data_IF_413941662390
#
_entry.id   IF_413941662390
#
_cell.length_a   1.000
_cell.length_b   1.000
_cell.length_c   1.000
_cell.angle_alpha   90.00
_cell.angle_beta   90.00
_cell.angle_gamma   90.00
#
_symmetry.space_group_name_H-M   'P 1'
#
loop_
_entity.id
_entity.type
_entity.pdbx_description
1 polymer ?
#
# COMPACT_ATOMS: atom_id res chain seq x y z
N UNK A 1 35.61 -38.26 -15.82
CA UNK A 1 34.40 -38.38 -15.48
C UNK A 1 33.26 -37.13 -14.91
N UNK A 2 32.73 -36.91 -16.69
CA UNK A 2 31.96 -35.83 -16.44
C UNK A 2 30.36 -36.33 -16.02
N UNK A 3 30.48 -35.35 -14.40
CA UNK A 3 29.31 -35.12 -13.44
C UNK A 3 27.97 -34.60 -14.47
N UNK A 4 27.30 -35.34 -15.02
CA UNK A 4 25.66 -34.68 -15.57
C UNK A 4 25.28 -33.50 -15.11
N UNK A 5 24.94 -32.32 -14.48
CA UNK A 5 24.64 -31.73 -13.51
C UNK A 5 23.12 -32.05 -14.51
N UNK A 6 22.09 -32.81 -13.39
CA UNK A 6 20.41 -32.31 -13.66
C UNK A 6 20.20 -30.79 -13.47
N UNK A 7 19.76 -31.14 -14.67
CA UNK A 7 18.97 -29.71 -14.98
C UNK A 7 17.57 -29.18 -14.21
N UNK A 8 17.48 -28.63 -13.13
CA UNK A 8 16.11 -28.83 -12.50
C UNK A 8 15.29 -28.16 -13.24
N UNK A 9 14.25 -28.56 -13.56
CA UNK A 9 13.41 -28.16 -14.06
C UNK A 9 12.83 -26.73 -13.03
N UNK A 10 13.32 -25.53 -13.54
CA UNK A 10 12.95 -24.39 -12.76
C UNK A 10 11.74 -23.59 -13.27
N UNK A 11 10.42 -23.94 -12.99
CA UNK A 11 9.75 -23.29 -13.47
C UNK A 11 9.28 -21.56 -13.51
N UNK A 12 10.20 -20.88 -12.91
CA UNK A 12 10.16 -19.56 -12.51
C UNK A 12 11.15 -18.91 -13.79
N UNK A 13 11.96 -19.87 -14.13
CA UNK A 13 13.21 -19.43 -15.42
C UNK A 13 13.03 -18.76 -16.27
N UNK A 14 11.44 -18.65 -17.09
CA UNK A 14 10.99 -17.49 -17.99
C UNK A 14 10.94 -15.79 -17.12
N UNK A 15 10.35 -15.92 -16.02
CA UNK A 15 10.22 -14.90 -14.97
C UNK A 15 11.02 -14.60 -14.71
N UNK A 16 12.28 -15.32 -14.33
CA UNK A 16 14.09 -14.59 -14.15
C UNK A 16 14.18 -14.33 -15.46
N UNK A 17 14.66 -15.02 -16.24
CA UNK A 17 14.74 -14.12 -17.85
C UNK A 17 14.05 -12.54 -17.57
N UNK A 18 12.79 -12.49 -18.07
CA UNK A 18 11.49 -11.24 -18.26
C UNK A 18 12.64 -10.56 -17.05
N UNK A 19 12.80 -10.74 -15.75
CA UNK A 19 12.96 -10.27 -14.72
C UNK A 19 14.12 -9.30 -15.10
N UNK A 20 15.33 -9.90 -15.55
CA UNK A 20 16.73 -9.59 -15.61
C UNK A 20 17.21 -8.79 -16.82
N UNK A 21 16.03 -8.85 -17.68
CA UNK A 21 16.00 -7.70 -18.79
C UNK A 21 15.36 -6.56 -18.04
N UNK A 22 14.71 -5.81 -17.01
CA UNK A 22 13.99 -5.00 -16.83
C UNK A 22 15.65 -4.71 -15.45
N UNK A 23 16.41 -5.49 -15.14
CA UNK A 23 16.95 -5.32 -13.96
C UNK A 23 18.31 -4.32 -14.40
N UNK A 24 18.37 -4.13 -15.52
CA UNK A 24 19.78 -3.00 -15.79
C UNK A 24 19.14 -1.67 -15.32
N UNK A 25 17.75 -1.15 -15.45
CA UNK A 25 17.57 0.39 -14.98
C UNK A 25 16.84 0.66 -13.84
N UNK A 26 16.03 -0.80 -13.52
CA UNK A 26 15.17 -0.77 -12.40
C UNK A 26 15.60 -1.36 -10.97
N UNK A 27 17.17 -1.93 -10.59
CA UNK A 27 17.88 -1.54 -9.69
C UNK A 27 18.45 -0.40 -8.98
N UNK A 28 18.81 0.91 -9.65
CA UNK A 28 18.46 1.93 -8.64
C UNK A 28 17.32 2.40 -8.55
N UNK A 29 16.22 2.32 -9.19
CA UNK A 29 15.01 3.05 -8.77
C UNK A 29 14.75 2.46 -7.47
N UNK A 30 14.14 0.72 -7.61
CA UNK A 30 13.85 0.24 -6.14
C UNK A 30 14.81 0.31 -4.60
N UNK A 31 16.56 0.50 -4.91
CA UNK A 31 16.98 0.85 -4.26
C UNK A 31 16.43 2.12 -3.14
N UNK A 32 16.43 2.87 -4.54
CA UNK A 32 16.23 4.51 -4.24
C UNK A 32 15.07 4.27 -3.49
N UNK A 33 13.75 3.81 -3.58
CA UNK A 33 12.62 4.24 -3.30
C UNK A 33 12.88 3.21 -1.96
N UNK A 34 13.31 1.98 -1.96
CA UNK A 34 13.34 1.75 -0.20
C UNK A 34 14.22 2.58 0.37
N UNK A 35 15.51 3.20 0.09
CA UNK A 35 16.15 4.32 0.68
C UNK A 35 15.21 4.98 1.52
N UNK A 36 13.70 5.69 0.52
CA UNK A 36 13.36 6.98 0.56
C UNK A 36 11.91 6.58 1.79
N UNK A 37 11.55 5.12 1.72
CA UNK A 37 10.72 4.69 2.55
C UNK A 37 11.40 4.33 3.84
N UNK A 38 12.60 4.28 4.08
CA UNK A 38 13.20 3.69 4.99
C UNK A 38 13.28 5.26 6.13
N UNK A 39 14.12 6.22 5.63
CA UNK A 39 13.88 7.92 6.26
C UNK A 39 12.67 7.74 6.22
N UNK A 40 11.42 7.54 5.76
CA UNK A 40 9.97 8.09 6.41
C UNK A 40 9.57 6.83 7.83
N UNK A 41 10.45 5.74 7.89
CA UNK A 41 10.15 4.62 9.17
C UNK A 41 9.65 5.19 10.17
N UNK A 42 10.23 6.20 10.79
CA UNK A 42 9.94 6.90 12.21
C UNK A 42 8.52 7.16 11.80
N UNK A 43 8.01 7.93 10.72
CA UNK A 43 6.77 8.46 11.20
C UNK A 43 5.53 7.65 10.91
N UNK A 44 5.90 6.13 9.75
CA UNK A 44 5.05 5.52 10.05
C UNK A 44 4.74 4.73 11.34
N UNK A 45 6.00 4.36 12.09
CA UNK A 45 6.37 3.86 13.49
C UNK A 45 5.22 4.42 14.17
N UNK A 46 5.97 5.54 14.28
CA UNK A 46 4.79 6.34 15.29
C UNK A 46 3.49 6.68 15.26
N UNK A 47 2.96 6.65 13.72
CA UNK A 47 1.71 6.64 13.52
C UNK A 47 0.83 5.40 13.83
N UNK A 48 1.46 4.30 13.68
CA UNK A 48 1.58 3.23 13.86
C UNK A 48 1.12 2.48 15.51
N UNK A 49 2.19 3.02 16.27
CA UNK A 49 2.20 3.09 18.01
C UNK A 49 0.48 4.08 18.47
N UNK A 50 0.68 5.20 17.91
CA UNK A 50 -0.29 6.14 18.35
C UNK A 50 -1.80 5.56 18.45
N UNK A 51 -1.99 4.80 17.07
CA UNK A 51 -3.02 3.80 16.79
C UNK A 51 -3.36 2.65 17.61
N UNK A 52 -1.97 1.94 17.79
CA UNK A 52 -2.34 0.80 18.54
C UNK A 52 -2.22 1.16 20.25
N UNK A 53 -1.72 2.17 21.01
CA UNK A 53 -1.83 2.61 22.15
C UNK A 53 -3.34 3.31 22.32
N UNK A 54 -3.42 3.67 21.24
CA UNK A 54 -5.13 4.17 21.36
C UNK A 54 -6.16 3.50 21.49
N UNK A 55 -5.61 2.28 20.52
CA UNK A 55 -7.26 0.85 20.69
C UNK A 55 -6.65 0.11 22.23
N UNK A 56 -5.10 0.32 22.59
CA UNK A 56 -4.99 -0.61 23.79
C UNK A 56 -6.04 0.43 25.20
N UNK A 57 -5.55 1.53 25.14
CA UNK A 57 -6.54 2.60 25.89
C UNK A 57 -8.05 1.95 26.07
N UNK A 58 -8.62 2.00 25.23
CA UNK A 58 -10.13 1.89 24.98
C UNK A 58 -10.09 0.38 25.74
N UNK A 59 -9.44 -0.61 25.21
CA UNK A 59 -9.74 -1.79 25.92
C UNK A 59 -9.52 -2.03 27.24
N UNK A 60 -8.63 -1.61 27.18
CA UNK A 60 -7.79 -1.50 29.34
C UNK A 60 -8.47 -0.37 30.01
N UNK A 61 -9.92 0.08 29.44
CA UNK A 61 -10.97 1.15 30.10
C UNK A 61 -10.11 2.29 30.36
N UNK A 62 -8.98 2.56 29.66
CA UNK A 62 -8.71 3.72 29.86
C UNK A 62 -9.45 5.31 29.54
N UNK A 63 -8.86 5.92 30.37
CA UNK A 63 -9.32 7.52 29.68
C UNK A 63 -10.20 7.63 28.31
N UNK A 64 -11.47 8.43 28.21
CA UNK A 64 -11.54 8.08 26.86
C UNK A 64 -10.80 9.60 26.14
N UNK A 65 -10.42 10.44 26.59
CA UNK A 65 -9.50 11.38 26.32
C UNK A 65 -8.64 11.38 25.51
N UNK A 66 -7.92 10.20 26.10
CA UNK A 66 -6.21 9.89 25.52
C UNK A 66 -6.27 9.12 24.62
N UNK A 67 -7.18 8.21 24.53
CA UNK A 67 -7.65 7.69 23.19
C UNK A 67 -7.74 8.01 22.23
N UNK A 68 -8.43 9.65 22.46
CA UNK A 68 -9.02 9.98 21.62
C UNK A 68 -8.15 11.37 20.91
N UNK A 69 -6.95 11.68 21.94
CA UNK A 69 -5.80 12.53 21.93
C UNK A 69 -4.87 11.42 20.44
N UNK A 70 -4.97 10.48 21.08
CA UNK A 70 -3.82 9.10 19.84
C UNK A 70 -4.30 8.77 18.93
N UNK A 71 -5.88 8.95 18.33
CA UNK A 71 -6.29 8.85 17.44
C UNK A 71 -6.10 9.90 16.74
N UNK A 72 -6.16 11.29 17.25
CA UNK A 72 -5.63 12.83 16.30
C UNK A 72 -4.33 12.93 16.16
N UNK A 73 -3.46 12.35 16.45
CA UNK A 73 -2.31 12.24 16.36
C UNK A 73 -2.19 11.35 15.15
N UNK A 74 -2.58 10.42 15.51
CA UNK A 74 -2.24 9.66 13.87
C UNK A 74 -3.15 10.03 13.17
N UNK A 75 -3.89 10.61 13.06
CA UNK A 75 -4.52 11.62 11.94
C UNK A 75 -3.77 12.70 10.83
N UNK A 76 -3.08 13.03 12.18
CA UNK A 76 -2.06 14.34 11.81
C UNK A 76 -0.94 13.60 10.94
N UNK A 77 -0.15 12.35 11.66
CA UNK A 77 0.59 11.35 11.38
C UNK A 77 0.13 11.25 9.68
N UNK A 78 -0.86 10.63 9.57
CA UNK A 78 -1.19 9.85 8.28
C UNK A 78 -1.44 11.14 7.37
N UNK A 79 -1.83 12.06 7.41
CA UNK A 79 -2.28 13.41 6.72
C UNK A 79 -0.53 13.67 6.42
N UNK A 80 0.16 13.91 6.84
CA UNK A 80 1.66 14.70 6.93
C UNK A 80 2.45 13.39 6.16
N UNK A 81 1.88 12.19 5.79
CA UNK A 81 2.99 10.62 5.55
C UNK A 81 3.59 11.65 3.92
N UNK A 82 2.39 11.71 3.28
CA UNK A 82 2.89 12.23 1.61
C UNK A 82 3.55 13.46 1.49
N UNK A 83 3.00 13.82 2.07
CA UNK A 83 4.14 16.06 1.99
C UNK A 83 5.50 15.17 2.54
N UNK A 84 5.59 14.53 3.80
CA UNK A 84 6.96 14.60 4.12
C UNK A 84 7.52 13.45 3.14
N UNK A 85 6.64 12.63 2.39
CA UNK A 85 7.23 11.17 1.74
C UNK A 85 7.74 12.29 0.31
N UNK A 86 7.01 13.21 -0.30
CA UNK A 86 7.37 14.17 -1.57
C UNK A 86 8.91 15.18 -1.18
N UNK A 87 9.26 15.58 0.12
CA UNK A 87 10.36 16.08 0.53
C UNK A 87 11.39 15.12 0.50
N UNK A 88 11.35 13.89 1.66
CA UNK A 88 12.06 13.23 1.34
C UNK A 88 12.59 12.60 0.50
N UNK A 89 11.16 12.41 -0.78
CA UNK A 89 11.99 11.58 -2.40
C UNK A 89 13.01 13.18 -3.05
N UNK A 90 12.49 14.41 -2.68
CA UNK A 90 13.03 15.37 -3.87
C UNK A 90 14.34 15.44 -3.20
N UNK A 91 14.67 15.59 -1.86
CA UNK A 91 15.78 15.37 -1.34
C UNK A 91 16.51 14.43 -1.39
N UNK A 92 16.48 12.89 -1.77
CA UNK A 92 17.18 12.08 -2.25
C UNK A 92 17.45 12.14 -3.15
N UNK A 93 16.20 12.39 -4.60
CA UNK A 93 16.59 12.94 -5.57
C UNK A 93 18.19 14.23 -6.09
N UNK A 94 17.70 14.78 -5.30
CA UNK A 94 18.88 15.96 -5.66
C UNK A 94 20.21 15.71 -5.22
N UNK A 95 20.04 14.40 -4.62
CA UNK A 95 21.87 13.85 -4.53
C UNK A 95 22.71 13.01 -5.46
N UNK A 96 21.84 12.93 -6.65
CA UNK A 96 22.14 12.60 -7.86
C UNK A 96 22.42 13.37 -8.95
N UNK A 97 22.09 15.06 -8.61
CA UNK A 97 22.43 15.98 -9.23
C UNK A 97 23.18 16.54 -8.40
N UNK A 98 24.35 17.59 -9.49
CA UNK A 98 24.67 18.95 -8.57
C UNK A 98 23.62 19.70 -8.52
N UNK A 99 22.11 19.79 -8.35
CA UNK A 99 21.49 20.67 -7.47
C UNK A 99 20.97 20.86 -6.44
N UNK A 100 20.88 22.17 -5.75
CA UNK A 100 20.46 22.56 -4.61
C UNK A 100 19.19 21.64 -4.36
N UNK A 101 19.36 20.72 -2.69
CA UNK A 101 18.35 20.22 -2.43
C UNK A 101 17.10 20.78 -2.18
N UNK A 102 16.82 22.29 -1.69
CA UNK A 102 15.98 23.05 -1.30
C UNK A 102 15.41 23.22 -2.42
N UNK A 103 15.83 23.89 -4.21
CA UNK A 103 15.32 23.68 -5.26
C UNK A 103 14.60 22.65 -5.59
N UNK A 104 14.82 21.31 -5.27
CA UNK A 104 14.25 20.39 -6.03
C UNK A 104 12.93 20.30 -4.81
N UNK A 105 13.22 20.07 -3.75
CA UNK A 105 12.28 19.89 -3.01
C UNK A 105 10.56 21.02 -3.05
N UNK A 106 11.24 22.53 -3.01
CA UNK A 106 10.42 23.28 -3.73
C UNK A 106 9.57 22.94 -5.00
N UNK A 107 10.02 22.87 -5.73
CA UNK A 107 9.53 22.23 -6.96
C UNK A 107 8.29 21.07 -6.97
N UNK A 108 9.18 20.54 -5.70
CA UNK A 108 8.46 18.90 -6.03
C UNK A 108 7.27 19.13 -4.76
N UNK A 109 7.08 20.37 -3.73
CA UNK A 109 5.93 20.55 -3.51
C UNK A 109 4.72 21.28 -3.42
N UNK A 110 5.78 22.39 -4.60
CA UNK A 110 4.61 22.92 -5.20
C UNK A 110 3.78 22.21 -6.52
N UNK A 111 4.41 21.19 -7.10
CA UNK A 111 3.82 20.22 -8.23
C UNK A 111 2.73 19.56 -7.24
N UNK A 112 3.10 18.97 -6.27
CA UNK A 112 2.18 17.86 -5.55
C UNK A 112 0.93 18.74 -5.19
N UNK A 113 1.45 19.88 -4.58
CA UNK A 113 -0.02 20.37 -4.14
C UNK A 113 -0.74 20.75 -5.51
N UNK A 114 -0.43 21.60 -6.14
CA UNK A 114 -1.10 21.80 -7.27
C UNK A 114 -1.81 21.06 -8.35
N UNK A 115 -1.13 19.52 -7.93
CA UNK A 115 -1.66 18.41 -8.83
C UNK A 115 -3.15 17.71 -7.72
N UNK A 116 -2.38 17.81 -6.30
CA UNK A 116 -3.73 17.41 -5.45
C UNK A 116 -4.90 17.77 -4.85
N UNK A 117 -4.51 19.49 -5.15
CA UNK A 117 -5.79 20.44 -5.17
C UNK A 117 -7.08 20.18 -6.23
N UNK A 118 -6.54 19.85 -7.26
CA UNK A 118 -7.27 19.15 -8.06
C UNK A 118 -8.53 18.27 -8.49
N UNK A 119 -7.44 17.45 -8.17
CA UNK A 119 -8.11 15.65 -7.76
C UNK A 119 -9.17 15.71 -6.62
N UNK A 120 -9.04 16.95 -5.18
CA UNK A 120 -9.69 16.62 -4.57
C UNK A 120 -11.09 17.27 -4.43
N UNK A 121 -11.08 17.62 -5.98
CA UNK A 121 -12.90 17.72 -5.85
C UNK A 121 -13.76 16.99 -5.65
N UNK A 122 -12.77 15.70 -5.73
CA UNK A 122 -14.30 14.88 -5.40
C UNK A 122 -14.27 14.31 -3.73
N UNK A 123 -13.66 14.91 -2.97
CA UNK A 123 -13.68 14.92 -1.28
C UNK A 123 -13.46 15.36 -0.94
N UNK A 124 -14.83 16.20 -0.58
CA UNK A 124 -14.85 17.04 0.62
C UNK A 124 -14.66 17.69 1.64
N UNK A 125 -13.74 16.61 2.42
CA UNK A 125 -13.03 16.31 3.74
C UNK A 125 -11.65 16.78 4.15
N UNK A 126 -10.41 16.36 3.36
CA UNK A 126 -9.21 16.15 3.19
C UNK A 126 -8.56 17.33 2.84
N UNK A 127 -8.11 18.45 3.79
CA UNK A 127 -6.93 19.66 4.10
C UNK A 127 -5.40 19.11 3.39
N UNK A 128 -5.48 17.91 2.91
CA UNK A 128 -3.73 17.37 2.75
C UNK A 128 -3.90 16.01 1.82
N UNK A 129 -3.47 16.20 0.47
CA UNK A 129 -3.52 15.17 -0.43
C UNK A 129 -2.37 13.83 -0.11
N UNK A 130 -3.41 12.91 0.21
CA UNK A 130 -3.33 11.67 0.68
C UNK A 130 -2.95 10.63 0.12
N UNK A 131 -1.49 10.80 -1.14
CA UNK A 131 -1.09 10.06 -2.23
C UNK A 131 0.18 10.01 -2.46
N UNK A 132 0.92 9.05 -1.89
CA UNK A 132 2.77 8.95 -1.74
C UNK A 132 3.20 8.85 -2.92
N UNK A 133 1.92 7.82 -4.08
CA UNK A 133 2.67 7.96 -5.30
C UNK A 133 2.74 9.30 -5.76
N UNK A 134 1.87 10.05 -6.03
CA UNK A 134 1.44 11.24 -6.48
C UNK A 134 3.07 12.25 -5.80
N UNK A 135 2.62 11.97 -4.76
CA UNK A 135 4.34 12.77 -4.02
C UNK A 135 5.42 12.15 -4.85
N UNK A 136 5.94 10.85 -4.95
CA UNK A 136 6.95 10.43 -5.49
C UNK A 136 6.90 11.00 -6.84
N UNK A 137 6.07 10.90 -7.85
CA UNK A 137 5.78 11.62 -9.40
C UNK A 137 5.84 13.03 -9.22
N UNK A 138 5.38 13.76 -8.24
CA UNK A 138 6.02 15.18 -8.50
C UNK A 138 7.31 15.49 -8.32
N UNK A 139 8.16 14.20 -7.15
CA UNK A 139 9.49 14.96 -6.81
C UNK A 139 10.48 14.31 -8.60
N UNK A 140 9.75 13.43 -8.61
CA UNK A 140 10.58 12.38 -10.40
C UNK A 140 10.21 13.63 -10.84
N UNK A 141 9.76 14.37 -11.15
CA UNK A 141 9.14 15.17 -12.65
C UNK A 141 9.89 16.65 -12.14
N UNK A 142 9.87 17.20 -11.08
CA UNK A 142 10.28 18.05 -10.76
C UNK A 142 11.95 18.13 -10.77
N UNK A 143 12.46 17.03 -10.43
CA UNK A 143 13.96 16.25 -10.29
C UNK A 143 14.12 16.74 -12.07
N UNK A 144 13.42 16.11 -12.83
CA UNK A 144 13.77 16.22 -14.10
C UNK A 144 14.20 17.07 -14.90
N UNK A 145 12.64 17.98 -14.14
CA UNK A 145 12.89 19.30 -15.25
C UNK A 145 14.19 20.08 -14.37
N UNK A 146 14.65 20.49 -13.40
CA UNK A 146 15.69 20.48 -12.61
C UNK A 146 16.45 20.62 -13.20
N UNK A 147 16.88 19.14 -13.60
CA UNK A 147 18.44 18.94 -14.36
C UNK A 147 18.00 19.18 -15.56
N UNK A 148 17.30 19.00 -16.19
CA UNK A 148 17.42 19.18 -17.74
C UNK A 148 17.12 20.89 -18.13
N UNK A 149 16.79 21.91 -16.77
CA UNK A 149 17.41 23.07 -17.25
C UNK A 149 18.11 23.71 -16.19
N UNK A 150 19.15 22.75 -16.00
CA UNK A 150 20.23 23.45 -14.54
C UNK A 150 20.04 24.03 -13.93
N UNK A 151 19.35 24.20 -13.26
CA UNK A 151 18.74 25.45 -12.32
C UNK A 151 19.74 25.18 -11.04
N UNK A 152 20.21 25.93 -10.80
CA UNK A 152 21.39 26.11 -9.57
C UNK A 152 21.22 27.08 -8.38
N UNK A 153 21.52 26.70 -7.70
CA UNK A 153 21.73 27.74 -6.26
C UNK A 153 22.26 28.99 -6.56
N UNK A 154 21.35 30.18 -6.47
CA UNK A 154 21.78 32.22 -7.18
C UNK A 154 22.72 31.73 -5.46
N UNK A 155 24.31 32.49 -6.13
CA UNK A 155 24.83 33.05 -5.24
C UNK A 155 24.67 34.69 -5.12
N UNK A 156 24.61 35.39 -3.58
CA UNK A 156 24.12 36.65 -4.00
C UNK A 156 25.41 37.61 -4.42
N UNK A 157 26.69 36.83 -3.76
CA UNK A 157 27.69 37.90 -4.68
C UNK A 157 28.28 37.84 -5.63
N UNK A 158 27.21 36.62 -6.88
CA UNK A 158 27.58 36.40 -8.28
C UNK A 158 27.44 38.13 -8.72
N UNK A 159 28.47 38.34 -9.78
CA UNK A 159 28.69 39.54 -10.44
C UNK A 159 27.23 39.53 -11.56
N UNK A 160 26.93 38.34 -11.99
CA UNK A 160 25.41 38.33 -12.68
C UNK A 160 24.34 37.83 -11.97
N UNK A 161 23.58 38.49 -10.79
CA UNK A 161 22.97 38.07 -9.64
C UNK A 161 21.81 37.94 -10.45
N UNK A 162 21.45 39.71 -10.90
CA UNK A 162 19.92 40.08 -11.50
C UNK A 162 19.45 39.33 -12.57
N UNK A 163 20.60 38.70 -13.48
CA UNK A 163 20.37 38.19 -14.45
C UNK A 163 19.81 36.62 -14.08
N UNK A 164 20.56 36.06 -13.33
CA UNK A 164 20.16 34.53 -12.90
C UNK A 164 18.63 34.52 -12.43
N UNK A 165 18.82 35.48 -11.23
CA UNK A 165 17.32 35.47 -10.60
C UNK A 165 16.17 35.78 -11.77
N UNK A 166 16.07 36.68 -12.47
CA UNK A 166 15.44 36.77 -13.71
C UNK A 166 14.82 35.98 -14.31
N UNK A 167 15.78 35.13 -14.74
CA UNK A 167 16.22 33.59 -15.32
C UNK A 167 15.68 32.57 -14.22
N UNK A 168 15.70 32.80 -13.51
CA UNK A 168 15.10 31.50 -12.28
C UNK A 168 13.53 31.49 -11.95
N UNK A 169 13.24 32.97 -11.60
CA UNK A 169 11.85 33.32 -11.52
C UNK A 169 10.84 32.54 -12.74
N UNK A 170 11.75 32.98 -13.85
CA UNK A 170 11.03 33.13 -15.39
C UNK A 170 10.91 31.42 -15.64
N UNK A 171 11.81 30.44 -14.96
CA UNK A 171 11.44 28.80 -15.08
C UNK A 171 10.85 28.23 -13.79
N UNK A 172 10.85 29.42 -12.76
CA UNK A 172 9.94 28.67 -12.09
C UNK A 172 8.52 29.01 -12.13
N UNK A 173 8.24 30.48 -12.63
CA UNK A 173 6.37 30.52 -13.30
C UNK A 173 6.37 29.77 -14.33
N UNK A 174 7.04 29.27 -15.80
CA UNK A 174 6.90 28.40 -16.61
C UNK A 174 6.55 26.79 -15.57
N UNK A 175 7.40 26.57 -14.76
CA UNK A 175 7.24 25.22 -13.95
C UNK A 175 5.76 24.99 -13.51
N UNK A 176 5.06 26.25 -12.84
CA UNK A 176 4.13 26.38 -11.77
C UNK A 176 2.97 25.92 -13.19
N UNK A 177 2.58 27.22 -14.23
CA UNK A 177 1.89 26.78 -15.65
C UNK A 177 1.81 25.31 -16.01
N UNK A 178 3.16 24.52 -16.27
CA UNK A 178 3.54 23.12 -16.32
C UNK A 178 2.53 22.59 -15.50
N UNK A 179 2.79 22.65 -14.06
CA UNK A 179 2.15 21.70 -13.06
C UNK A 179 0.47 22.37 -13.17
N UNK A 180 0.37 23.14 -13.20
CA UNK A 180 -1.61 23.57 -13.72
C UNK A 180 -1.98 22.65 -14.32
N UNK A 181 -0.98 22.61 -15.86
CA UNK A 181 -1.16 21.94 -16.99
C UNK A 181 -1.77 20.28 -16.82
N UNK A 182 -0.63 20.24 -15.70
CA UNK A 182 -0.40 18.72 -16.06
C UNK A 182 -1.39 18.13 -14.72
N UNK A 183 -2.00 19.22 -13.95
CA UNK A 183 -2.82 18.59 -12.82
C UNK A 183 -3.89 18.49 -13.75
N UNK A 184 -4.35 19.19 -14.53
CA UNK A 184 -5.79 18.98 -15.26
C UNK A 184 -5.64 17.80 -15.90
N UNK A 185 -4.62 17.31 -16.52
CA UNK A 185 -4.53 16.06 -17.19
C UNK A 185 -4.67 14.84 -16.06
N UNK A 186 -3.78 15.07 -15.25
CA UNK A 186 -4.01 13.54 -14.42
C UNK A 186 -5.25 13.88 -13.62
N UNK A 187 -6.20 14.95 -13.94
CA UNK A 187 -8.03 14.74 -13.13
C UNK A 187 -8.55 14.17 -14.14
N UNK A 188 -8.29 14.59 -15.63
CA UNK A 188 -9.25 14.20 -16.40
C UNK A 188 -8.88 12.89 -16.81
N UNK A 189 -7.86 12.10 -16.63
CA UNK A 189 -6.81 10.54 -16.55
C UNK A 189 -7.84 9.79 -15.27
N UNK A 190 -8.06 10.59 -14.06
CA UNK A 190 -8.80 9.91 -12.77
C UNK A 190 -9.92 9.65 -12.67
N UNK A 191 -10.74 11.10 -13.18
CA UNK A 191 -11.90 11.02 -13.67
C UNK A 191 -12.69 9.99 -14.97
N UNK A 192 -11.86 9.71 -15.77
CA UNK A 192 -12.07 8.99 -17.29
C UNK A 192 -11.87 7.08 -16.26
N UNK A 193 -11.09 6.75 -15.63
CA UNK A 193 -10.63 6.17 -14.59
C UNK A 193 -12.27 5.75 -14.15
N UNK A 194 -12.31 6.78 -12.87
CA UNK A 194 -13.76 6.43 -12.27
C UNK A 194 -14.89 5.99 -12.64
N UNK A 195 -15.00 7.14 -13.84
CA UNK A 195 -16.03 6.79 -14.70
C UNK A 195 -16.18 5.72 -15.57
N UNK A 196 -14.80 4.86 -16.00
CA UNK A 196 -14.79 3.32 -17.05
C UNK A 196 -15.07 2.43 -15.53
N UNK A 197 -14.27 2.85 -14.58
CA UNK A 197 -14.78 1.69 -13.45
C UNK A 197 -15.97 1.64 -13.18
N UNK A 198 -17.19 2.83 -12.91
CA UNK A 198 -18.19 2.92 -12.35
C UNK A 198 -19.12 2.37 -13.65
N UNK A 199 -18.96 2.60 -15.18
CA UNK A 199 -19.92 1.82 -16.10
C UNK A 199 -19.52 0.82 -16.40
N UNK A 200 -18.77 0.14 -15.61
CA UNK A 200 -18.72 -1.36 -15.44
C UNK A 200 -19.57 -1.81 -14.52
N UNK A 201 -20.86 -2.03 -15.45
CA UNK A 201 -21.75 -2.98 -14.38
C UNK A 201 -21.57 -4.27 -14.22
N UNK A 202 -21.04 -4.47 -13.07
CA UNK A 202 -20.87 -5.62 -12.12
C UNK A 202 -21.15 -5.29 -10.57
N UNK A 203 -21.64 -6.85 -10.50
CA UNK A 203 -22.59 -6.87 -9.13
C UNK A 203 -21.32 -7.25 -8.20
N UNK A 204 -21.05 -6.22 -7.44
CA UNK A 204 -19.74 -6.38 -6.57
C UNK A 204 -20.20 -7.74 -5.09
N UNK A 205 -21.41 -8.03 -5.24
CA UNK A 205 -22.18 -8.69 -3.82
C UNK A 205 -21.72 -10.15 -5.37
N UNK A 206 -21.99 -10.31 -6.34
CA UNK A 206 -21.65 -11.97 -6.66
C UNK A 206 -20.36 -12.47 -7.08
N UNK A 207 -19.89 -13.60 -6.94
CA UNK A 207 -18.52 -14.47 -6.92
C UNK A 207 -17.56 -13.35 -8.04
N UNK A 208 -18.55 -13.34 -9.09
CA UNK A 208 -17.03 -12.82 -10.38
C UNK A 208 -17.23 -11.33 -9.97
N UNK A 209 -18.16 -10.35 -9.71
CA UNK A 209 -18.08 -8.97 -9.44
C UNK A 209 -17.35 -8.97 -8.00
N UNK A 210 -16.84 -9.64 -7.30
CA UNK A 210 -16.46 -9.30 -5.75
C UNK A 210 -14.67 -9.67 -6.28
N UNK A 211 -14.48 -10.63 -7.14
CA UNK A 211 -13.48 -11.11 -7.56
C UNK A 211 -12.58 -10.47 -8.43
N UNK A 212 -13.28 -9.64 -9.09
CA UNK A 212 -12.81 -8.59 -9.94
C UNK A 212 -12.40 -7.62 -9.32
N UNK A 213 -13.44 -6.62 -8.02
CA UNK A 213 -13.58 -5.77 -7.39
C UNK A 213 -12.05 -6.10 -6.63
N UNK A 214 -11.45 -7.19 -6.08
CA UNK A 214 -10.51 -7.58 -5.10
C UNK A 214 -9.27 -7.69 -6.08
N UNK A 215 -9.59 -8.05 -7.43
CA UNK A 215 -8.24 -8.14 -8.22
C UNK A 215 -7.87 -6.44 -9.05
N UNK A 216 -8.64 -5.76 -8.45
CA UNK A 216 -8.58 -3.94 -8.95
C UNK A 216 -8.22 -3.43 -7.45
N UNK A 217 -8.32 -3.80 -6.32
CA UNK A 217 -8.18 -3.48 -5.30
C UNK A 217 -6.84 -4.06 -4.90
N UNK A 218 -6.27 -5.20 -5.37
CA UNK A 218 -4.79 -5.65 -5.20
C UNK A 218 -3.77 -4.59 -6.04
N UNK A 219 -4.58 -4.84 -7.65
CA UNK A 219 -3.59 -4.25 -8.60
C UNK A 219 -3.08 -2.78 -8.35
N UNK A 220 -4.17 -1.59 -7.37
CA UNK A 220 -3.90 -0.73 -7.38
C UNK A 220 -2.85 -0.39 -5.60
N UNK A 221 -3.58 -1.34 -4.98
CA UNK A 221 -2.36 -1.64 -3.73
C UNK A 221 -1.05 -2.08 -4.31
N UNK A 222 -0.85 -2.92 -5.02
CA UNK A 222 0.82 -3.28 -5.46
C UNK A 222 1.23 -1.78 -5.86
N UNK A 223 0.53 -0.96 -6.39
CA UNK A 223 0.79 0.24 -7.38
C UNK A 223 0.98 1.53 -6.18
N UNK A 224 0.58 1.13 -4.64
CA UNK A 224 0.69 1.92 -3.57
C UNK A 224 -0.25 2.78 -3.84
N UNK A 225 -1.66 2.82 -5.04
CA UNK A 225 -2.45 3.13 -4.40
C UNK A 225 -3.45 2.62 -3.33
N UNK A 226 -4.32 3.86 -2.78
CA UNK A 226 -5.54 3.55 -1.90
C UNK A 226 -6.70 3.24 -2.65
N UNK A 227 -6.94 1.26 -3.15
CA UNK A 227 -7.81 1.23 -3.94
C UNK A 227 -9.49 1.36 -3.53
N UNK A 228 -9.45 1.38 -2.06
CA UNK A 228 -10.44 1.31 -0.84
C UNK A 228 -11.08 2.81 -1.63
N UNK A 229 -10.46 4.07 -1.43
CA UNK A 229 -10.58 5.41 -1.49
C UNK A 229 -11.04 5.30 -2.97
N UNK A 230 -10.63 4.63 -3.69
CA UNK A 230 -10.67 5.25 -5.36
C UNK A 230 -12.42 4.04 -5.89
N UNK A 231 -12.49 3.48 -5.01
CA UNK A 231 -13.45 2.54 -5.77
C UNK A 231 -14.93 2.75 -4.77
N UNK A 232 -14.86 3.54 -3.94
CA UNK A 232 -15.94 4.28 -2.47
C UNK A 232 -17.33 3.96 -3.15
N UNK A 233 -17.91 4.33 -4.14
CA UNK A 233 -19.11 4.11 -4.76
C UNK A 233 -19.27 2.68 -4.82
N UNK A 234 -18.29 1.74 -5.70
CA UNK A 234 -18.73 0.76 -5.46
C UNK A 234 -18.43 -0.05 -3.84
N UNK A 235 -17.72 0.19 -3.43
CA UNK A 235 -17.47 -0.03 -1.66
C UNK A 235 -19.06 0.11 -0.49
N UNK A 236 -19.72 1.25 -1.19
CA UNK A 236 -21.04 1.39 -0.61
C UNK A 236 -21.71 0.30 -0.52
N UNK A 237 -21.75 -0.49 -1.88
CA UNK A 237 -22.51 -1.22 -2.37
C UNK A 237 -22.34 -2.67 -1.26
N UNK A 238 -21.25 -2.85 -0.80
CA UNK A 238 -20.61 -3.82 0.40
C UNK A 238 -21.06 -3.59 1.43
N UNK A 239 -20.94 -2.15 2.08
CA UNK A 239 -21.10 -2.17 3.26
C UNK A 239 -22.95 -1.97 3.16
N UNK A 240 -24.24 -1.73 2.59
CA UNK A 240 -25.38 -1.96 2.88
C UNK A 240 -25.51 -3.43 2.77
N UNK A 241 -24.91 -4.51 1.89
CA UNK A 241 -24.68 -5.82 2.34
C UNK A 241 -24.58 -6.30 3.84
N UNK A 242 -23.75 -5.31 4.55
CA UNK A 242 -22.93 -6.15 5.82
C UNK A 242 -24.33 -5.29 7.05
N UNK A 243 -24.90 -4.34 6.63
CA UNK A 243 -25.61 -3.20 7.66
C UNK A 243 -27.16 -4.67 7.08
N UNK A 244 -27.39 -5.13 6.13
CA UNK A 244 -28.69 -6.45 5.94
C UNK A 244 -28.31 -7.25 6.71
N UNK A 245 -26.74 -8.27 6.39
CA UNK A 245 -26.66 -9.26 7.06
C UNK A 245 -26.85 -8.92 8.85
N UNK A 246 -26.12 -7.72 8.94
CA UNK A 246 -26.57 -7.91 10.32
C UNK A 246 -27.96 -7.38 11.01
N UNK A 247 -28.67 -6.67 10.29
CA UNK A 247 -30.52 -7.16 10.51
C UNK A 247 -30.90 -7.99 10.36
N UNK A 248 -30.38 -8.67 9.63
CA UNK A 248 -31.25 -10.47 9.41
C UNK A 248 -30.59 -10.91 10.45
N UNK A 249 -29.31 -10.63 11.14
CA UNK A 249 -28.90 -11.47 12.78
C UNK A 249 -29.87 -11.26 13.69
N UNK A 250 -30.04 -9.70 13.63
CA UNK A 250 -30.73 -8.99 15.04
C UNK A 250 -31.90 -9.69 15.09
N UNK A 251 -32.11 -10.08 13.86
CA UNK A 251 -34.20 -10.43 13.57
C UNK A 251 -34.32 -11.68 14.05
N UNK A 252 -33.17 -12.73 13.57
CA UNK A 252 -33.51 -14.03 13.76
C UNK A 252 -33.04 -14.96 12.41
N UNK A 253 -33.66 -13.60 11.63
CA UNK A 253 -33.20 -14.27 10.12
C UNK A 253 -32.28 -15.21 9.29
N UNK A 254 -31.76 -15.54 8.25
CA UNK A 254 -30.62 -16.05 7.67
C UNK A 254 -29.87 -15.08 7.04
N UNK A 255 -28.72 -14.35 7.43
CA UNK A 255 -28.11 -13.49 6.68
C UNK A 255 -27.57 -14.02 5.22
N UNK A 256 -28.31 -13.53 4.38
CA UNK A 256 -28.22 -13.42 2.10
C UNK A 256 -26.82 -13.32 1.96
N UNK A 257 -26.27 -12.43 2.32
CA UNK A 257 -24.99 -11.86 1.58
C UNK A 257 -23.99 -12.26 2.16
N UNK A 258 -22.97 -13.16 1.03
CA UNK A 258 -22.14 -13.90 1.39
C UNK A 258 -20.78 -13.01 1.34
N UNK A 259 -20.76 -12.12 0.50
CA UNK A 259 -20.04 -10.72 0.15
C UNK A 259 -20.10 -10.01 1.27
N UNK A 260 -19.86 -9.14 2.20
CA UNK A 260 -19.53 -8.01 2.94
C UNK A 260 -18.53 -7.51 3.63
N UNK A 261 -18.61 -6.35 3.56
CA UNK A 261 -17.73 -5.23 4.01
C UNK A 261 -16.65 -6.44 5.27
N UNK A 262 -17.35 -7.19 6.44
CA UNK A 262 -16.51 -8.13 6.91
C UNK A 262 -15.17 -9.31 6.34
N UNK A 263 -16.48 -9.58 5.31
CA UNK A 263 -15.77 -10.26 4.60
C UNK A 263 -14.52 -10.32 4.23
N UNK A 264 -14.41 -9.14 3.80
CA UNK A 264 -13.09 -8.37 2.93
C UNK A 264 -11.77 -7.95 4.44
N UNK A 265 -12.50 -7.25 5.72
CA UNK A 265 -11.65 -6.96 6.46
C UNK A 265 -11.38 -8.15 7.14
N UNK A 266 -12.02 -9.15 7.75
CA UNK A 266 -11.38 -10.19 8.41
C UNK A 266 -10.99 -11.38 7.84
N UNK A 267 -11.48 -11.49 6.33
CA UNK A 267 -10.69 -12.52 5.83
C UNK A 267 -9.31 -12.45 4.49
N UNK A 268 -9.90 -10.94 4.01
CA UNK A 268 -8.56 -10.69 2.98
C UNK A 268 -8.08 -9.86 3.25
N UNK A 269 -7.64 -9.00 4.11
CA UNK A 269 -7.13 -7.80 4.69
C UNK A 269 -6.65 -8.17 5.93
N UNK A 270 -6.07 -9.34 6.02
CA UNK A 270 -4.97 -9.96 7.41
C UNK A 270 -4.05 -9.30 7.54
N UNK A 271 -3.42 -8.97 8.48
CA UNK A 271 -2.22 -7.94 8.49
C UNK A 271 -2.28 -6.35 7.23
N UNK A 272 -3.15 -6.32 6.71
CA UNK A 272 -3.69 -5.50 6.01
C UNK A 272 -3.16 -5.79 4.70
N UNK A 273 -2.84 -4.86 3.34
CA UNK A 273 -3.17 -5.16 1.82
C UNK A 273 -2.53 -6.56 1.66
N UNK A 274 -2.90 -7.13 0.95
CA UNK A 274 -1.84 -8.21 0.09
C UNK A 274 -2.19 -9.21 1.32
N UNK A 275 -2.86 -9.15 1.84
CA UNK A 275 -2.33 -10.07 3.26
C UNK A 275 -1.39 -10.34 4.02
N UNK A 276 -1.00 -9.37 4.38
CA UNK A 276 0.55 -8.89 4.86
C UNK A 276 0.86 -9.97 5.91
N UNK A 277 0.10 -10.37 7.12
CA UNK A 277 0.20 -11.46 7.59
C UNK A 277 0.84 -12.79 7.47
N UNK A 278 0.72 -13.53 6.11
CA UNK A 278 0.92 -14.40 5.40
C UNK A 278 2.78 -14.19 5.01
N UNK A 279 2.95 -12.84 4.66
CA UNK A 279 3.85 -12.79 4.26
C UNK A 279 4.84 -12.34 5.31
N UNK A 280 4.45 -11.74 6.47
CA UNK A 280 5.16 -11.69 7.84
C UNK A 280 5.57 -12.86 8.13
N UNK A 281 4.83 -13.64 8.51
CA UNK A 281 4.98 -15.19 8.88
C UNK A 281 5.88 -15.93 7.52
N UNK A 282 6.25 -15.13 7.04
CA UNK A 282 6.69 -16.05 5.67
C UNK A 282 8.36 -15.72 5.95
N UNK A 283 8.14 -14.33 6.45
CA UNK A 283 9.35 -13.63 6.78
C UNK A 283 10.27 -14.67 8.05
N UNK A 284 9.10 -14.98 8.66
CA UNK A 284 9.90 -15.00 9.96
C UNK A 284 9.98 -16.72 9.71
N UNK A 285 9.59 -17.59 9.23
CA UNK A 285 9.77 -18.98 9.24
C UNK A 285 10.79 -18.92 7.80
N UNK A 286 11.08 -18.19 6.77
CA UNK A 286 11.90 -18.82 6.16
C UNK A 286 13.24 -17.62 5.82
N UNK A 287 13.13 -16.24 6.30
CA UNK A 287 14.38 -15.23 6.21
C UNK A 287 15.17 -16.14 6.51
N UNK A 288 16.47 -16.39 6.43
CA UNK A 288 17.74 -16.31 6.65
C UNK A 288 18.74 -15.21 6.79
N UNK A 289 18.42 -14.10 6.34
CA UNK A 289 19.16 -12.58 6.05
C UNK A 289 18.60 -11.94 7.55
N UNK A 290 19.53 -11.45 8.06
CA UNK A 290 19.18 -10.73 9.29
C UNK A 290 18.77 -9.65 9.42
N UNK A 291 18.53 -8.83 8.06
CA UNK A 291 17.97 -7.13 8.03
C UNK A 291 16.83 -7.61 7.59
N UNK A 292 16.15 -9.48 7.06
CA UNK A 292 14.38 -9.50 7.16
C UNK A 292 13.86 -10.25 8.00
N UNK A 293 15.00 -10.96 8.94
CA UNK A 293 14.38 -10.96 10.46
C UNK A 293 13.94 -9.80 11.29
N UNK A 294 14.64 -9.04 11.20
CA UNK A 294 14.51 -7.60 11.92
C UNK A 294 13.47 -6.74 11.39
N UNK A 295 13.61 -6.55 10.46
CA UNK A 295 12.17 -6.21 9.62
C UNK A 295 10.88 -7.12 9.84
N UNK A 296 11.15 -8.01 9.88
CA UNK A 296 9.89 -8.66 10.52
C UNK A 296 9.30 -8.54 11.99
N UNK A 297 10.31 -8.93 12.69
CA UNK A 297 9.98 -8.37 14.15
C UNK A 297 9.56 -7.25 14.21
N UNK A 298 10.34 -6.24 13.59
CA UNK A 298 9.82 -4.68 13.80
C UNK A 298 8.35 -4.31 13.39
N UNK A 299 8.04 -5.21 12.04
CA UNK A 299 6.62 -4.96 11.83
C UNK A 299 5.48 -6.14 12.06
N UNK A 300 6.08 -6.95 12.90
CA UNK A 300 5.00 -7.92 14.01
C UNK A 300 4.03 -7.55 14.68
N UNK A 301 3.93 -6.57 15.17
CA UNK A 301 3.11 -5.92 16.62
C UNK A 301 1.97 -4.94 15.56
N UNK A 302 2.86 -4.27 14.18
CA UNK A 302 1.95 -3.10 13.54
C UNK A 302 1.09 -4.06 12.57
N UNK A 303 1.57 -4.63 12.14
CA UNK A 303 0.72 -6.44 11.31
C UNK A 303 -0.39 -7.21 11.90
N UNK A 304 -0.07 -7.32 13.06
CA UNK A 304 -1.27 -7.78 14.07
C UNK A 304 -2.74 -6.64 14.02
N UNK A 305 -2.22 -5.52 13.62
CA UNK A 305 -3.20 -4.58 13.71
C UNK A 305 -3.67 -4.20 12.39
N UNK A 306 -2.82 -4.78 11.04
CA UNK A 306 -3.42 -4.80 9.98
C UNK A 306 -2.56 -3.60 9.04
N UNK A 307 -1.34 -3.19 10.13
CA UNK A 307 -0.81 -1.55 9.60
C UNK A 307 0.18 -2.67 8.97
N UNK A 308 0.68 -2.66 7.85
CA UNK A 308 1.55 -3.33 6.54
C UNK A 308 2.97 -2.44 6.08
N UNK A 309 2.10 -0.80 6.15
CA UNK A 309 3.66 -0.22 5.43
C UNK A 309 4.85 -0.44 5.88
N UNK A 310 5.25 -0.53 7.05
CA UNK A 310 6.62 -1.22 7.60
C UNK A 310 7.31 -2.35 6.71
N UNK A 311 6.39 -3.28 6.03
CA UNK A 311 6.74 -4.94 5.24
C UNK A 311 6.52 -4.04 4.24
N UNK A 312 5.86 -2.79 3.27
CA UNK A 312 5.53 -2.68 2.39
C UNK A 312 6.93 -1.80 1.66
N UNK A 313 7.43 -1.18 2.66
CA UNK A 313 8.50 -0.59 2.43
C UNK A 313 9.69 -0.97 2.58
N UNK A 314 9.77 -1.31 3.58
CA UNK A 314 11.11 -2.12 4.11
C UNK A 314 11.29 -3.55 3.37
N UNK A 315 10.52 -4.30 2.74
CA UNK A 315 10.46 -5.33 1.69
C UNK A 315 9.89 -4.43 0.62
N UNK A 316 10.76 -4.29 -0.89
CA UNK A 316 10.21 -3.39 -1.32
C UNK A 316 9.62 -4.43 -2.41
N UNK A 317 8.41 -4.17 -1.82
CA UNK A 317 7.16 -4.84 -2.77
C UNK A 317 6.61 -3.92 -3.75
N UNK A 318 6.44 -2.62 -3.54
CA UNK A 318 5.80 -1.62 -4.45
C UNK A 318 6.31 -1.87 -5.64
N UNK A 319 5.74 -1.98 -6.79
CA UNK A 319 6.90 -2.03 -8.32
C UNK A 319 7.54 -3.41 -8.75
N UNK A 320 8.20 -3.96 -7.28
CA UNK A 320 8.54 -5.15 -7.30
C UNK A 320 8.17 -6.52 -8.03
N UNK A 321 8.66 -6.63 -9.59
CA UNK A 321 7.81 -7.94 -10.30
C UNK A 321 7.82 -9.23 -9.49
N UNK A 322 8.66 -9.69 -8.34
CA UNK A 322 8.65 -11.01 -8.11
C UNK A 322 7.51 -10.65 -6.95
N UNK A 323 7.36 -9.61 -5.93
CA UNK A 323 6.90 -9.62 -4.84
C UNK A 323 5.34 -9.04 -5.13
N UNK A 324 5.21 -8.50 -5.69
CA UNK A 324 4.26 -7.70 -5.90
C UNK A 324 2.83 -9.24 -6.61
N UNK A 325 3.39 -10.05 -7.52
CA UNK A 325 2.19 -11.62 -7.69
C UNK A 325 1.85 -12.06 -6.62
N UNK A 326 2.75 -12.61 -5.52
CA UNK A 326 1.95 -13.15 -4.69
C UNK A 326 1.35 -12.13 -3.83
N UNK A 327 1.66 -10.52 -4.09
CA UNK A 327 0.32 -9.53 -2.93
C UNK A 327 -0.61 -9.66 -3.47
N UNK A 328 -0.99 -9.67 -5.17
CA UNK A 328 -2.11 -9.58 -5.55
C UNK A 328 -2.90 -11.37 -5.69
N UNK A 329 -1.98 -12.25 -5.79
CA UNK A 329 -2.73 -13.65 -5.76
C UNK A 329 -2.92 -14.39 -4.32
N UNK A 330 -2.34 -13.56 -3.46
CA UNK A 330 -2.60 -14.26 -1.96
C UNK A 330 -4.19 -13.46 -1.69
N UNK A 331 -4.58 -12.61 -1.59
CA UNK A 331 -5.99 -11.92 -1.79
C UNK A 331 -7.11 -12.23 -2.47
N UNK A 332 -6.39 -12.92 -3.61
CA UNK A 332 -7.49 -13.53 -4.55
C UNK A 332 -7.82 -14.88 -4.11
N UNK A 333 -6.63 -15.88 -3.82
CA UNK A 333 -6.65 -16.98 -2.95
C UNK A 333 -7.70 -16.91 -1.70
N UNK A 334 -7.75 -15.94 -0.87
CA UNK A 334 -8.24 -15.55 -0.23
C UNK A 334 -10.12 -15.29 -0.03
N UNK A 335 -10.03 -14.89 -1.18
CA UNK A 335 -11.67 -14.27 -1.50
C UNK A 335 -12.55 -16.08 -2.12
N UNK A 336 -11.65 -16.19 -2.94
CA UNK A 336 -12.21 -17.97 -3.64
C UNK A 336 -12.15 -18.80 -2.41
N UNK A 337 -11.30 -19.07 -1.77
CA UNK A 337 -11.73 -20.22 -0.20
C UNK A 337 -12.55 -19.68 0.68
N UNK A 338 -12.35 -18.41 1.03
CA UNK A 338 -13.95 -17.55 1.79
C UNK A 338 -14.90 -17.49 1.34
N UNK A 339 -14.85 -17.02 -0.30
CA UNK A 339 -16.24 -17.20 -0.52
C UNK A 339 -17.14 -18.72 -0.69
N UNK A 340 -16.11 -19.44 -1.31
CA UNK A 340 -16.47 -21.51 -1.40
C UNK A 340 -16.80 -21.95 0.21
N UNK A 341 -16.28 -21.31 1.31
CA UNK A 341 -16.78 -21.91 2.15
C UNK A 341 -17.79 -21.41 2.93
N UNK A 342 -18.33 -19.64 3.16
CA UNK A 342 -19.51 -19.54 3.64
C UNK A 342 -20.69 -19.96 2.03
N UNK A 343 -20.50 -19.94 1.31
CA UNK A 343 -21.37 -20.45 -0.13
C UNK A 343 -21.56 -21.56 -0.02
N UNK A 344 -20.69 -22.50 0.17
CA UNK A 344 -20.93 -24.12 0.72
C UNK A 344 -22.44 -24.04 2.00
N UNK A 345 -21.92 -23.37 3.00
CA UNK A 345 -22.62 -23.14 4.16
C UNK A 345 -21.49 -24.36 5.52
N UNK A 346 -20.46 -24.03 4.76
CA UNK A 346 -19.19 -24.73 5.85
C UNK A 346 -19.19 -23.56 7.04
N UNK A 347 -19.45 -22.41 6.75
CA UNK A 347 -19.26 -21.45 7.36
C UNK A 347 -20.20 -20.37 7.39
N UNK A 348 -20.99 -19.74 8.21
CA UNK A 348 -21.99 -18.71 8.12
C UNK A 348 -21.39 -18.12 7.32
N UNK A 349 -22.39 -16.52 6.61
CA UNK A 349 -21.97 -15.30 6.14
C UNK A 349 -21.72 -14.36 7.29
N UNK A 350 -20.72 -13.55 6.98
CA UNK A 350 -20.69 -12.43 8.39
C UNK A 350 -21.61 -11.78 8.79
N UNK A 351 -22.10 -11.71 9.96
CA UNK A 351 -23.29 -10.96 10.72
C UNK A 351 -22.32 -10.05 11.52
N UNK A 352 -21.89 -9.66 11.63
CA UNK A 352 -20.83 -8.53 12.37
C UNK A 352 -19.66 -7.39 11.65
N UNK A 353 -20.05 -6.31 12.27
CA UNK A 353 -19.11 -5.27 11.26
C UNK A 353 -17.76 -5.75 12.38
N UNK A 354 -16.67 -5.61 11.17
CA UNK A 354 -15.38 -5.82 12.31
C UNK A 354 -15.09 -4.72 12.28
N UNK A 355 -14.23 -4.24 13.01
CA UNK A 355 -13.28 -3.05 12.71
C UNK A 355 -11.82 -3.98 12.44
N UNK A 356 -11.72 -2.88 10.71
CA UNK A 356 -10.24 -3.48 9.95
C UNK A 356 -9.15 -3.72 10.82
N UNK A 357 -9.47 -2.84 12.26
CA UNK A 357 -7.76 -2.80 12.91
C UNK A 357 -8.01 -4.39 13.87
N UNK A 358 -9.03 -4.97 14.01
CA UNK A 358 -8.92 -6.26 14.72
C UNK A 358 -7.37 -6.59 14.81
N UNK A 359 -7.68 -7.87 15.04
CA UNK A 359 -6.33 -8.40 15.32
C UNK A 359 -7.10 -9.93 14.24
N UNK A 360 -5.92 -10.42 13.78
CA UNK A 360 -5.99 -12.07 12.90
C UNK A 360 -6.30 -12.75 13.82
N UNK A 361 -7.05 -13.61 13.75
CA UNK A 361 -7.95 -14.81 14.24
C UNK A 361 -9.34 -14.24 15.21
N UNK A 362 -8.86 -12.76 16.00
CA UNK A 362 -9.89 -12.52 16.78
C UNK A 362 -10.78 -12.01 15.86
N UNK A 363 -10.49 -11.08 14.63
CA UNK A 363 -11.46 -10.50 13.46
C UNK A 363 -12.18 -11.50 12.83
N UNK A 364 -11.84 -12.97 12.83
CA UNK A 364 -12.29 -14.12 12.32
C UNK A 364 -13.58 -14.42 13.22
N UNK A 365 -13.13 -14.38 14.03
CA UNK A 365 -14.28 -14.63 15.79
C UNK A 365 -14.86 -14.09 15.61
N UNK A 366 -14.87 -12.30 15.77
CA UNK A 366 -16.20 -11.41 15.77
C UNK A 366 -16.81 -11.41 14.95
N UNK A 367 -16.56 -11.81 13.16
CA UNK A 367 -17.21 -11.39 12.21
C UNK A 367 -18.53 -12.52 12.53
N UNK A 368 -18.18 -13.38 13.15
CA UNK A 368 -19.57 -14.85 13.11
C UNK A 368 -20.59 -14.35 14.01
N UNK A 369 -20.60 -13.15 14.67
CA UNK A 369 -21.97 -12.46 15.35
C UNK A 369 -22.39 -14.15 17.00
N UNK A 370 -21.43 -14.52 16.93
CA UNK A 370 -21.90 -15.71 17.76
C UNK A 370 -22.02 -17.00 17.11
N UNK A 371 -22.72 -16.77 16.04
CA UNK A 371 -22.69 -17.94 15.70
C UNK A 371 -21.06 -18.89 14.95
N UNK A 372 -20.57 -19.77 15.09
CA UNK A 372 -19.65 -20.63 13.89
C UNK A 372 -18.61 -20.15 14.56
N UNK A 373 -18.41 -19.16 15.74
CA UNK A 373 -17.07 -18.36 16.06
C UNK A 373 -15.74 -18.61 15.67
N UNK A 374 -15.49 -20.05 15.80
CA UNK A 374 -14.62 -20.83 16.11
C UNK A 374 -14.25 -20.95 14.66
N UNK A 375 -15.11 -21.48 13.45
CA UNK A 375 -15.23 -21.56 12.35
C UNK A 375 -14.87 -20.37 11.24
N UNK A 376 -15.01 -18.95 11.95
CA UNK A 376 -14.12 -17.97 11.23
C UNK A 376 -12.70 -17.54 11.57
N UNK A 377 -12.24 -18.07 12.63
CA UNK A 377 -11.21 -18.55 13.56
C UNK A 377 -9.97 -19.56 12.31
N UNK A 378 -10.90 -20.26 12.53
CA UNK A 378 -10.24 -21.51 11.96
C UNK A 378 -9.79 -21.36 10.09
N UNK A 379 -10.91 -20.97 9.29
CA UNK A 379 -10.89 -20.20 7.71
C UNK A 379 -9.54 -19.29 8.01
N UNK A 380 -9.46 -18.54 8.73
CA UNK A 380 -8.05 -17.90 8.46
C UNK A 380 -6.97 -18.26 8.88
N UNK A 381 -7.06 -19.33 9.88
CA UNK A 381 -5.67 -20.06 9.94
C UNK A 381 -5.14 -20.90 8.29
N UNK A 382 -6.55 -21.02 7.90
CA UNK A 382 -6.51 -22.05 6.27
C UNK A 382 -6.08 -20.59 5.51
N UNK A 383 -6.71 -19.87 5.52
CA UNK A 383 -5.73 -18.82 4.31
C UNK A 383 -4.61 -18.54 5.23
N UNK A 384 -4.43 -18.38 5.80
CA UNK A 384 -2.96 -17.58 6.05
C UNK A 384 -1.89 -18.51 6.28
N UNK A 385 -2.25 -19.91 5.98
CA UNK A 385 -1.00 -20.65 5.91
C UNK A 385 -1.12 -21.18 4.38
N UNK A 386 -2.08 -21.01 3.81
CA UNK A 386 -2.27 -20.89 1.62
C UNK A 386 -1.06 -19.72 1.66
N UNK A 387 -1.57 -18.83 1.94
CA UNK A 387 -0.73 -17.31 1.47
C UNK A 387 0.92 -17.42 2.28
N UNK A 388 1.04 -18.32 2.97
CA UNK A 388 2.57 -18.25 3.71
C UNK A 388 3.19 -19.26 2.70
N UNK A 389 2.55 -20.29 2.22
CA UNK A 389 2.57 -21.08 0.93
C UNK A 389 2.71 -20.63 -0.53
N UNK A 390 1.79 -19.61 -0.62
CA UNK A 390 2.25 -19.12 -1.66
C UNK A 390 3.30 -17.67 -2.00
N UNK A 391 3.27 -17.14 -0.43
CA UNK A 391 4.51 -16.03 -0.63
C UNK A 391 5.91 -17.05 -0.63
N UNK A 392 6.05 -17.63 -0.06
CA UNK A 392 7.59 -18.38 -0.16
C UNK A 392 7.97 -18.75 -1.46
N UNK A 393 7.76 -19.37 -2.34
CA UNK A 393 8.65 -19.30 -3.55
C UNK A 393 9.05 -18.01 -4.45
N UNK A 394 8.26 -17.10 -4.41
CA UNK A 394 8.63 -15.97 -4.67
C UNK A 394 9.08 -15.01 -3.67
N UNK A 395 9.13 -15.49 -2.41
CA UNK A 395 10.20 -14.70 -1.07
C UNK A 395 11.73 -14.91 -1.36
N UNK A 396 11.64 -16.54 -1.60
CA UNK A 396 12.96 -17.27 -1.19
C UNK A 396 13.75 -16.60 -2.89
N UNK A 397 12.87 -16.95 -4.00
CA UNK A 397 13.03 -16.34 -5.56
C UNK A 397 14.18 -14.79 -5.51
N UNK A 398 13.30 -14.23 -4.58
CA UNK A 398 13.81 -12.73 -4.57
C UNK A 398 14.71 -12.66 -3.34
N UNK A 399 14.76 -13.43 -2.06
CA UNK A 399 16.08 -13.33 -1.57
C UNK A 399 17.46 -13.93 -1.99
N UNK A 400 17.41 -14.98 -2.64
CA UNK A 400 17.86 -15.58 -3.38
C UNK A 400 19.09 -15.01 -4.35
N UNK A 401 18.38 -14.06 -5.28
CA UNK A 401 18.88 -13.21 -5.88
C UNK A 401 19.27 -12.41 -5.17
N UNK A 402 19.30 -11.33 -4.12
CA UNK A 402 20.30 -10.30 -3.54
C UNK A 402 21.36 -11.22 -3.21
N UNK A 403 21.39 -12.14 -2.37
CA UNK A 403 22.36 -12.70 -1.63
C UNK A 403 23.60 -13.36 -2.38
N UNK A 404 23.11 -13.45 -3.90
CA UNK A 404 24.27 -13.80 -5.16
C UNK A 404 25.22 -12.76 -5.26
N UNK A 405 24.47 -11.65 -5.04
CA UNK A 405 25.29 -10.26 -5.43
C UNK A 405 26.27 -9.99 -4.54
N UNK A 406 26.06 -10.12 -3.26
CA UNK A 406 26.99 -9.42 -2.07
C UNK A 406 28.05 -10.62 -1.81
N UNK A 407 28.29 -11.66 -2.62
CA UNK A 407 28.86 -12.23 -2.98
C UNK A 407 30.46 -12.19 -3.10
N UNK A 408 29.76 -11.82 -4.67
CA UNK A 408 31.30 -11.01 -5.70
C UNK A 408 31.43 -10.31 -5.55
N UNK A 409 31.32 -9.26 -4.18
CA UNK A 409 32.18 -8.37 -4.42
C UNK A 409 33.79 -8.30 -3.25
#
# INVERSE_FOLDING_TARGET
>A
MHTRRERVFDPFHRLTVFTDKWRLGSKSYLTDLASIALLLLPLTLSNALAIFLGHASRILGGVSEVSQLLFHLSDILINLYPTAFCIVAGYYLSHKVNVSSAIIIIYSLVMFYLISIENDSLSSNYMLPNNPLLALFSATVSYVYCKSFRIELLDPQAMDFSSRLFKDVLHFFVFVLFAVSLSHVTAAVMDAFTTTVAGLNFDPLTFTGGLFYQSILSLLGAAGINGHNMLFAIKQQIYAATEANMAAWQTGEASLNVISQGFYDAFLSMGGSGNSISLLLCLLLFAKERNHILLALAAAPLVMFNINEVLLFGLPIIFNPILVVPFVLVPLVSFIITYCAIASGLIAPVENIVNWMTPPLLSGYVAMGGHQVQGGAILQLVVIAIGVLIYRPFYLAYAGKYVGAAWCK
#
